data_IF_559513600326
#
_entry.id   IF_559513600326
#
_cell.length_a   1.000
_cell.length_b   1.000
_cell.length_c   1.000
_cell.angle_alpha   90.00
_cell.angle_beta   90.00
_cell.angle_gamma   90.00
#
_symmetry.space_group_name_H-M   'P 1'
#
loop_
_entity.id
_entity.type
_entity.pdbx_description
1 polymer ?
#
# COMPACT_ATOMS: atom_id res chain seq x y z
N UNK A 1 -21.91 -15.92 35.91
CA UNK A 1 -21.51 -16.37 34.40
C UNK A 1 -22.45 -15.44 33.77
N UNK A 2 -21.65 -14.40 32.75
CA UNK A 2 -21.42 -12.98 32.47
C UNK A 2 -22.17 -13.34 30.93
N UNK A 3 -23.29 -13.06 30.48
CA UNK A 3 -23.68 -13.07 29.05
C UNK A 3 -23.09 -11.89 28.76
N UNK A 4 -22.14 -11.56 27.49
CA UNK A 4 -21.39 -10.87 27.05
C UNK A 4 -22.09 -10.36 25.57
N UNK A 5 -23.22 -9.61 25.26
CA UNK A 5 -24.37 -9.35 24.76
C UNK A 5 -23.13 -8.46 22.99
N UNK A 6 -23.16 -9.50 22.04
CA UNK A 6 -22.52 -9.02 20.84
C UNK A 6 -23.43 -8.40 20.10
N UNK A 7 -23.26 -6.87 19.78
CA UNK A 7 -24.59 -6.05 19.27
C UNK A 7 -24.32 -6.74 17.56
N UNK A 8 -25.59 -6.76 16.72
CA UNK A 8 -25.13 -7.35 15.36
C UNK A 8 -24.95 -6.11 14.53
N UNK A 9 -23.96 -7.18 14.02
CA UNK A 9 -22.95 -5.96 13.15
C UNK A 9 -23.83 -5.40 12.06
N UNK A 10 -23.83 -4.25 11.81
CA UNK A 10 -25.05 -3.46 10.81
C UNK A 10 -24.09 -4.13 9.35
N UNK A 11 -25.38 -4.02 8.67
CA UNK A 11 -25.37 -4.92 6.80
C UNK A 11 -24.19 -3.64 6.58
N UNK A 12 -23.17 -3.99 5.93
CA UNK A 12 -22.40 -3.08 5.19
C UNK A 12 -23.09 -2.60 3.81
N UNK A 13 -23.83 -1.24 3.60
CA UNK A 13 -24.03 -1.11 2.20
C UNK A 13 -22.25 -0.16 1.63
N UNK A 14 -22.07 -1.31 1.11
CA UNK A 14 -20.95 -0.93 -0.10
C UNK A 14 -21.34 0.90 -0.36
N UNK A 15 -20.74 1.58 0.10
CA UNK A 15 -20.41 2.96 -0.43
C UNK A 15 -19.56 2.64 -1.22
N UNK A 16 -19.61 3.24 -2.71
CA UNK A 16 -17.89 3.07 -3.58
C UNK A 16 -16.84 3.73 -3.15
N UNK A 17 -15.88 3.83 -3.00
CA UNK A 17 -15.06 4.62 -2.41
C UNK A 17 -14.76 6.23 -3.33
N UNK A 18 -14.81 7.02 -2.88
CA UNK A 18 -14.27 8.16 -3.20
C UNK A 18 -12.98 8.72 -3.72
N UNK A 19 -12.77 8.60 -4.87
CA UNK A 19 -11.90 8.50 -5.89
C UNK A 19 -11.83 9.76 -6.26
N UNK A 20 -10.65 10.80 -6.13
CA UNK A 20 -10.62 12.15 -6.58
C UNK A 20 -9.28 11.97 -7.68
N UNK A 21 -9.76 12.48 -8.78
CA UNK A 21 -8.23 12.42 -9.53
C UNK A 21 -7.40 13.60 -9.37
N UNK A 22 -5.79 13.03 -9.28
CA UNK A 22 -5.26 13.93 -9.34
C UNK A 22 -4.50 14.95 -10.34
N UNK A 23 -4.86 13.96 -11.46
CA UNK A 23 -4.52 14.80 -12.91
C UNK A 23 -4.88 14.30 -13.85
N UNK A 24 -5.16 14.45 -15.22
CA UNK A 24 -6.30 14.22 -16.28
C UNK A 24 -5.36 12.84 -16.48
N UNK A 25 -4.36 12.84 -16.32
CA UNK A 25 -3.50 11.16 -17.14
C UNK A 25 -3.20 10.39 -16.24
N UNK A 26 -3.59 10.66 -14.94
CA UNK A 26 -2.64 9.38 -13.61
C UNK A 26 -2.99 9.37 -12.49
N UNK A 27 -3.20 8.95 -11.39
CA UNK A 27 -3.60 9.17 -10.08
C UNK A 27 -4.65 9.49 -9.47
N UNK A 28 -5.39 8.78 -8.20
CA UNK A 28 -6.15 9.46 -7.90
C UNK A 28 -5.80 9.36 -6.00
N UNK A 29 -6.36 9.93 -5.26
CA UNK A 29 -6.56 10.04 -4.13
C UNK A 29 -7.82 9.59 -3.49
N UNK A 30 -7.87 8.08 -2.82
CA UNK A 30 -9.14 7.46 -2.60
C UNK A 30 -9.17 8.05 -0.58
N UNK A 31 -10.51 8.43 -0.88
CA UNK A 31 -11.33 8.91 0.75
C UNK A 31 -11.94 8.16 1.09
N UNK A 32 -12.10 8.11 2.62
CA UNK A 32 -13.71 7.22 3.33
C UNK A 32 -12.93 5.67 2.96
N UNK A 33 -11.66 5.09 2.97
CA UNK A 33 -11.30 4.20 2.68
C UNK A 33 -10.60 3.33 3.93
N UNK A 34 -10.70 2.44 4.69
CA UNK A 34 -9.64 1.47 5.61
C UNK A 34 -9.22 0.84 4.66
N UNK A 35 -7.54 0.71 4.61
CA UNK A 35 -6.83 -0.33 3.92
C UNK A 35 -6.91 -1.60 5.08
N UNK A 36 -7.08 -1.34 6.25
CA UNK A 36 -6.99 -2.51 7.18
C UNK A 36 -8.15 -3.20 6.77
N UNK A 37 -9.19 -3.01 6.32
CA UNK A 37 -10.80 -3.29 5.95
C UNK A 37 -10.47 -4.27 4.89
N UNK A 38 -9.89 -3.49 3.64
CA UNK A 38 -9.52 -3.50 2.80
C UNK A 38 -9.23 -5.02 2.53
N UNK A 39 -7.65 -5.06 3.26
CA UNK A 39 -6.94 -6.17 3.50
C UNK A 39 -7.69 -7.67 4.07
N UNK A 40 -9.05 -7.59 4.57
CA UNK A 40 -10.00 -8.54 5.01
C UNK A 40 -11.18 -8.88 4.58
N UNK A 41 -11.53 -8.08 2.98
CA UNK A 41 -13.26 -7.57 2.26
C UNK A 41 -12.44 -8.05 0.71
N UNK A 42 -13.29 -9.02 0.44
CA UNK A 42 -13.49 -9.16 -1.08
C UNK A 42 -13.88 -7.99 -1.97
N UNK A 43 -14.97 -7.55 -1.22
CA UNK A 43 -15.60 -6.69 -1.94
C UNK A 43 -15.00 -4.86 -2.39
N UNK A 44 -14.42 -5.18 -1.04
CA UNK A 44 -13.56 -3.63 -1.25
C UNK A 44 -11.99 -3.53 -1.62
N UNK A 45 -11.41 -5.06 -1.93
CA UNK A 45 -9.98 -5.09 -2.38
C UNK A 45 -10.66 -5.11 -4.22
N UNK A 46 -11.63 -6.06 -4.65
CA UNK A 46 -11.91 -5.98 -6.48
C UNK A 46 -12.50 -4.50 -6.53
N UNK A 47 -12.72 -4.17 -5.87
CA UNK A 47 -13.25 -2.21 -6.13
C UNK A 47 -11.88 -1.41 -6.45
N UNK A 48 -10.98 -1.80 -5.04
CA UNK A 48 -9.68 -1.06 -4.72
C UNK A 48 -8.70 -1.59 -6.25
N UNK A 49 -8.72 -2.58 -6.60
CA UNK A 49 -8.38 -3.44 -7.67
C UNK A 49 -8.46 -2.57 -9.33
N UNK A 50 -9.79 -2.47 -9.15
CA UNK A 50 -9.94 -1.79 -9.89
C UNK A 50 -9.64 -0.32 -10.45
N UNK A 51 -9.86 0.32 -9.33
CA UNK A 51 -9.55 1.35 -9.33
C UNK A 51 -8.05 2.04 -9.72
N UNK A 52 -7.45 0.84 -9.21
CA UNK A 52 -5.64 0.73 -9.31
C UNK A 52 -5.93 0.69 -10.89
N UNK A 53 -6.14 -0.39 -11.92
CA UNK A 53 -6.08 -0.55 -12.83
C UNK A 53 -6.44 0.41 -13.73
N UNK A 54 -7.64 1.20 -13.42
CA UNK A 54 -7.88 2.48 -13.96
C UNK A 54 -6.87 3.70 -13.85
N UNK A 55 -6.61 4.14 -12.32
CA UNK A 55 -5.90 5.07 -12.53
C UNK A 55 -4.45 4.94 -11.93
N UNK A 56 -3.89 3.76 -12.44
CA UNK A 56 -2.31 3.22 -11.95
C UNK A 56 -1.62 3.51 -10.67
N UNK A 57 -1.52 4.91 -10.38
CA UNK A 57 -1.08 4.99 -9.11
C UNK A 57 -2.90 5.28 -7.96
N UNK A 58 -2.47 5.17 -6.88
CA UNK A 58 -3.42 5.41 -5.76
C UNK A 58 -3.10 5.39 -4.12
N UNK A 59 -3.19 7.01 -3.68
CA UNK A 59 -2.74 7.46 -2.91
C UNK A 59 -4.17 7.41 -1.70
N UNK A 60 -3.57 7.18 -0.38
CA UNK A 60 -4.59 7.33 0.46
C UNK A 60 -4.05 7.95 1.70
N UNK A 61 -4.78 9.15 2.93
CA UNK A 61 -3.74 9.46 4.02
C UNK A 61 -4.66 8.78 5.37
N UNK A 62 -3.55 9.16 6.34
CA UNK A 62 -4.17 8.87 7.61
C UNK A 62 -4.46 7.55 7.73
N UNK A 63 -3.65 6.15 7.31
CA UNK A 63 -3.88 5.14 7.62
C UNK A 63 -3.39 4.53 8.43
N UNK A 64 -4.12 4.44 9.52
CA UNK A 64 -3.49 3.73 10.76
C UNK A 64 -3.85 1.98 10.29
N UNK A 65 -2.84 1.50 10.04
CA UNK A 65 -2.80 -0.17 9.67
C UNK A 65 -1.40 -0.69 10.24
N UNK A 66 -1.55 -2.03 10.89
CA UNK A 66 -0.77 -2.83 11.74
C UNK A 66 0.46 -3.36 10.07
N UNK A 67 1.66 -3.83 10.46
CA UNK A 67 2.74 -4.21 9.39
C UNK A 67 1.69 -5.51 8.74
N UNK A 68 1.14 -6.38 9.77
CA UNK A 68 0.92 -7.59 9.32
C UNK A 68 -0.43 -7.39 8.27
N UNK A 69 -1.67 -6.09 8.73
CA UNK A 69 -2.31 -6.08 7.63
C UNK A 69 -2.23 -5.29 6.27
N UNK A 70 -0.68 -4.44 6.20
CA UNK A 70 -0.17 -3.95 5.20
C UNK A 70 0.66 -5.14 4.17
N UNK A 71 1.03 -6.30 4.76
CA UNK A 71 1.37 -7.66 4.26
C UNK A 71 0.10 -8.07 3.78
N UNK A 72 -0.89 -8.46 4.34
CA UNK A 72 -2.07 -9.22 4.02
C UNK A 72 -2.31 -8.00 3.11
N UNK A 73 -2.89 -7.05 2.45
CA UNK A 73 -3.72 -6.51 1.75
C UNK A 73 -2.46 -6.78 0.70
N UNK A 74 -0.67 -6.54 0.73
CA UNK A 74 0.37 -6.70 -0.56
C UNK A 74 -0.40 -8.08 -0.93
N UNK A 75 -0.59 -9.33 -0.22
CA UNK A 75 -0.62 -10.69 -0.52
C UNK A 75 -2.11 -10.76 -1.63
N UNK A 76 -3.00 -9.86 -1.51
CA UNK A 76 -3.97 -9.88 -2.01
C UNK A 76 -3.93 -9.52 -3.85
N UNK A 77 -2.84 -8.67 -3.75
CA UNK A 77 -2.66 -8.15 -5.36
C UNK A 77 -1.25 -10.12 -5.75
N UNK A 78 -0.87 -10.70 -5.25
CA UNK A 78 -0.03 -11.74 -5.40
C UNK A 78 1.13 -12.17 -4.15
N UNK A 79 1.99 -13.30 -4.80
CA UNK A 79 2.92 -13.65 -3.95
C UNK A 79 3.83 -12.75 -3.74
N UNK A 80 4.14 -12.29 -2.34
CA UNK A 80 5.40 -11.32 -2.38
C UNK A 80 6.66 -11.65 -2.42
N UNK A 81 7.55 -10.87 -2.92
CA UNK A 81 9.21 -11.14 -3.32
C UNK A 81 9.78 -11.00 -1.81
N UNK A 82 11.26 -11.62 -2.03
CA UNK A 82 11.77 -11.11 -1.43
C UNK A 82 12.99 -10.43 -2.11
N UNK A 83 12.59 -8.89 -1.58
CA UNK A 83 13.64 -8.13 -2.07
C UNK A 83 15.30 -8.03 -2.36
N UNK A 84 15.68 -7.96 -3.46
CA UNK A 84 16.85 -8.65 -3.72
C UNK A 84 18.22 -8.20 -2.93
N UNK A 85 18.19 -6.70 -2.87
CA UNK A 85 19.46 -5.90 -1.71
C UNK A 85 18.79 -5.48 -0.67
N UNK A 86 17.82 -5.57 -0.55
CA UNK A 86 17.54 -4.99 1.27
C UNK A 86 16.49 -6.30 1.83
N UNK A 87 16.94 -6.99 2.45
CA UNK A 87 16.40 -8.21 3.26
C UNK A 87 15.03 -7.78 4.05
N UNK A 88 13.99 -8.49 3.72
CA UNK A 88 12.34 -8.85 4.34
C UNK A 88 12.86 -8.63 5.84
N UNK A 89 11.70 -7.44 6.67
CA UNK A 89 11.61 -7.65 7.89
C UNK A 89 11.49 -8.90 8.57
N UNK A 90 12.42 -9.15 9.68
CA UNK A 90 12.55 -10.23 10.37
C UNK A 90 11.21 -11.06 10.81
N UNK A 91 9.89 -10.41 10.94
CA UNK A 91 9.31 -10.54 11.81
C UNK A 91 7.61 -11.12 10.57
N UNK A 92 7.84 -10.03 9.33
CA UNK A 92 6.98 -9.84 8.34
C UNK A 92 7.90 -10.28 7.05
N UNK A 93 7.91 -11.39 6.36
CA UNK A 93 8.42 -11.57 5.18
C UNK A 93 7.40 -11.36 4.27
N UNK A 94 8.28 -10.66 3.21
CA UNK A 94 8.13 -9.58 1.81
C UNK A 94 7.78 -8.21 2.55
N UNK A 95 8.02 -7.85 3.66
CA UNK A 95 7.80 -6.49 4.09
C UNK A 95 9.60 -5.76 3.76
N UNK A 96 9.78 -4.61 3.13
CA UNK A 96 10.69 -4.54 3.19
C UNK A 96 10.92 -2.94 3.80
N UNK A 97 12.07 -2.91 4.55
CA UNK A 97 11.88 -1.33 5.66
C UNK A 97 13.15 -0.58 4.81
N UNK A 98 12.56 0.78 4.18
CA UNK A 98 13.60 1.90 3.65
C UNK A 98 13.53 2.81 4.50
N UNK A 99 15.05 3.17 4.82
CA UNK A 99 15.68 3.89 6.05
C UNK A 99 16.57 5.05 5.22
N UNK A 100 16.34 6.17 5.20
CA UNK A 100 17.34 7.28 4.85
C UNK A 100 17.68 8.23 6.08
N UNK A 101 19.01 8.73 7.02
CA UNK A 101 19.22 9.55 7.12
C UNK A 101 20.45 10.55 6.70
N UNK A 102 20.99 11.35 7.94
CA UNK A 102 22.15 12.45 6.90
C UNK A 102 23.36 11.63 6.92
N UNK A 103 23.78 10.37 7.31
CA UNK A 103 24.71 9.80 7.35
C UNK A 103 24.54 8.76 6.40
N UNK A 104 23.65 8.69 5.73
CA UNK A 104 23.01 7.43 4.61
C UNK A 104 24.06 7.98 3.51
N UNK A 105 24.65 7.01 2.40
CA UNK A 105 25.29 7.20 1.28
C UNK A 105 24.17 7.63 0.15
N UNK A 106 25.10 9.08 -0.81
CA UNK A 106 23.86 9.47 -1.24
C UNK A 106 23.93 8.43 -2.62
N UNK A 107 22.49 8.50 -2.77
CA UNK A 107 22.00 7.58 -3.87
C UNK A 107 21.31 8.61 -4.95
N UNK A 108 21.14 7.53 -6.17
CA UNK A 108 21.68 7.94 -7.44
C UNK A 108 20.71 7.16 -8.28
N UNK A 109 20.14 5.97 -7.94
CA UNK A 109 19.45 5.63 -8.82
C UNK A 109 17.80 4.98 -8.99
N UNK A 110 17.21 5.40 -7.77
CA UNK A 110 15.84 5.82 -7.70
C UNK A 110 15.56 7.23 -7.94
N UNK A 111 16.18 8.38 -7.93
CA UNK A 111 16.08 9.31 -8.70
C UNK A 111 15.76 9.61 -9.94
N UNK A 112 15.86 8.37 -11.08
CA UNK A 112 15.89 8.48 -11.99
C UNK A 112 14.20 7.94 -12.42
N UNK A 113 14.00 8.07 -13.50
CA UNK A 113 12.72 7.80 -14.05
C UNK A 113 12.94 6.26 -14.23
N UNK A 114 12.21 5.23 -13.28
CA UNK A 114 12.24 3.68 -13.87
C UNK A 114 11.26 3.08 -13.46
N UNK A 115 10.85 1.55 -13.86
CA UNK A 115 10.00 0.89 -13.32
C UNK A 115 10.85 -0.23 -12.69
N UNK A 116 10.12 -0.75 -11.69
CA UNK A 116 11.35 -1.64 -10.78
C UNK A 116 11.24 -2.70 -11.42
N UNK A 117 12.51 -3.25 -10.83
CA UNK A 117 13.41 -4.03 -11.10
C UNK A 117 12.71 -4.99 -12.93
N UNK A 118 13.04 -3.75 -13.87
CA UNK A 118 12.78 -4.47 -15.36
C UNK A 118 13.43 -5.39 -16.15
N UNK A 119 14.79 -5.08 -15.18
CA UNK A 119 15.87 -6.49 -15.83
C UNK A 119 15.63 -8.05 -14.99
N UNK A 120 14.66 -7.86 -14.90
CA UNK A 120 13.88 -9.52 -14.13
C UNK A 120 13.46 -10.53 -15.61
N UNK A 121 13.20 -11.60 -15.46
CA UNK A 121 12.80 -12.50 -16.39
C UNK A 121 11.06 -12.00 -16.32
N UNK A 122 10.52 -12.12 -15.03
CA UNK A 122 9.15 -11.61 -14.10
C UNK A 122 9.44 -10.45 -13.70
N UNK A 123 9.12 -9.44 -13.99
CA UNK A 123 9.19 -8.00 -12.97
C UNK A 123 7.93 -7.73 -12.35
N UNK A 124 7.79 -7.25 -10.91
CA UNK A 124 7.16 -6.98 -10.00
C UNK A 124 6.00 -6.44 -10.78
N UNK A 125 4.66 -7.00 -10.06
CA UNK A 125 3.35 -6.38 -10.72
C UNK A 125 3.58 -4.97 -10.13
N UNK A 126 3.61 -4.23 -9.08
CA UNK A 126 3.52 -3.11 -8.58
C UNK A 126 3.92 -3.37 -6.58
N UNK A 127 3.64 -2.39 -6.50
CA UNK A 127 4.06 -2.06 -4.84
C UNK A 127 3.17 -1.29 -3.81
N UNK A 128 3.22 -1.60 -2.32
CA UNK A 128 2.32 -0.87 -1.48
C UNK A 128 3.74 0.06 -0.76
N UNK A 129 3.40 0.99 -0.84
CA UNK A 129 4.78 2.07 -0.45
C UNK A 129 3.98 2.89 0.90
N UNK A 130 4.55 2.68 2.25
CA UNK A 130 3.55 3.05 3.40
C UNK A 130 4.67 4.17 4.01
N UNK A 131 4.46 5.93 4.06
CA UNK A 131 5.36 6.81 4.50
C UNK A 131 5.29 5.93 6.36
N UNK A 132 6.10 5.74 6.82
CA UNK A 132 6.08 6.25 8.59
C UNK A 132 6.88 7.29 9.18
N UNK A 133 7.66 8.22 8.77
CA UNK A 133 8.18 9.08 9.29
C UNK A 133 8.99 9.63 8.03
N UNK A 134 9.14 11.30 7.95
CA UNK A 134 9.40 11.94 6.75
C UNK A 134 9.71 13.37 7.52
N UNK A 135 10.20 14.29 6.38
CA UNK A 135 10.50 15.80 6.68
C UNK A 135 8.98 16.19 6.20
N UNK A 136 9.31 17.71 7.13
CA UNK A 136 8.03 18.55 6.53
C UNK A 136 7.83 18.96 4.65
N UNK A 137 8.96 18.77 4.31
CA UNK A 137 9.07 19.12 3.14
C UNK A 137 10.55 18.80 2.47
N UNK A 138 10.08 18.26 1.19
CA UNK A 138 10.75 17.21 0.07
C UNK A 138 10.31 16.02 0.14
N UNK A 139 11.22 15.04 -0.65
CA UNK A 139 11.00 13.83 -0.87
C UNK A 139 9.46 13.42 -1.30
N UNK A 140 8.88 13.89 -2.45
CA UNK A 140 8.20 13.81 -3.61
C UNK A 140 8.17 12.67 -4.09
N UNK A 141 7.53 11.68 -4.83
CA UNK A 141 7.27 10.95 -5.83
C UNK A 141 6.28 11.08 -6.90
#
# INVERSE_FOLDING_TARGET
MTTVDFAPSRPATVTPMDARPLTCSIGAELHGVDLAAVSRDDGLFAELKSLLLEHKVLFFRDQDMSRAEHVALAKRFGSLEDHPVVGSDPEYAGLVRIYKDLDSPAEHYENAYHCDATWRDNPPMGAILRCIDGPEVGGDT
#
